data_IF_589483930228
#
_entry.id   IF_589483930228
#
_cell.length_a   1.000
_cell.length_b   1.000
_cell.length_c   1.000
_cell.angle_alpha   90.00
_cell.angle_beta   90.00
_cell.angle_gamma   90.00
#
_symmetry.space_group_name_H-M   'P 1'
#
loop_
_entity.id
_entity.type
_entity.pdbx_description
1 polymer ?
#
# COMPACT_ATOMS: atom_id res chain seq x y z
N UNK A 1 -41.39 29.26 28.68
CA UNK A 1 -40.49 28.21 29.58
C UNK A 1 -40.63 27.23 28.73
N UNK A 2 -41.98 26.57 28.77
CA UNK A 2 -41.82 25.32 28.35
C UNK A 2 -41.61 25.23 26.76
N UNK A 3 -42.15 25.83 26.14
CA UNK A 3 -42.09 25.85 24.40
C UNK A 3 -40.58 26.09 24.12
N UNK A 4 -39.27 26.85 24.83
CA UNK A 4 -37.79 26.63 24.75
C UNK A 4 -37.19 25.46 25.09
N UNK A 5 -37.88 24.62 26.08
CA UNK A 5 -37.30 23.39 26.49
C UNK A 5 -37.58 22.29 25.39
N UNK A 6 -38.96 22.36 24.88
CA UNK A 6 -39.02 21.38 23.87
C UNK A 6 -38.15 21.99 22.69
N UNK A 7 -38.13 23.09 22.23
CA UNK A 7 -37.12 23.37 21.11
C UNK A 7 -35.73 22.87 21.65
N UNK A 8 -35.28 23.50 22.67
CA UNK A 8 -33.69 22.70 23.21
C UNK A 8 -33.97 21.28 22.84
N UNK A 9 -35.14 20.96 23.38
CA UNK A 9 -34.81 19.10 23.05
C UNK A 9 -34.69 18.36 22.10
N UNK A 10 -35.17 19.05 21.10
CA UNK A 10 -35.77 18.56 19.31
C UNK A 10 -34.28 19.32 18.82
N UNK A 11 -33.66 19.90 19.35
CA UNK A 11 -32.01 20.43 18.23
C UNK A 11 -31.07 19.74 19.29
N UNK A 12 -30.99 18.95 20.47
CA UNK A 12 -30.67 17.95 20.91
C UNK A 12 -30.27 16.60 20.27
N UNK A 13 -31.57 15.97 20.37
CA UNK A 13 -32.20 14.94 19.49
C UNK A 13 -31.63 14.95 17.94
N UNK A 14 -31.59 16.15 17.38
CA UNK A 14 -31.50 16.16 15.71
C UNK A 14 -30.16 15.98 16.12
N UNK A 15 -29.26 17.14 16.83
CA UNK A 15 -27.78 16.96 16.22
C UNK A 15 -27.35 15.62 16.91
N UNK A 16 -27.85 15.00 17.85
CA UNK A 16 -27.19 13.81 18.12
C UNK A 16 -27.46 12.86 17.35
N UNK A 17 -28.33 12.64 16.47
CA UNK A 17 -29.03 12.02 15.04
C UNK A 17 -28.13 12.13 13.79
N UNK A 18 -27.84 13.19 13.74
CA UNK A 18 -27.12 13.97 12.66
C UNK A 18 -25.49 13.29 12.53
N UNK A 19 -25.51 13.51 14.37
CA UNK A 19 -23.72 12.98 14.29
C UNK A 19 -23.60 11.13 14.31
N UNK A 20 -25.10 10.22 14.24
CA UNK A 20 -24.66 9.16 14.27
C UNK A 20 -25.41 8.82 13.26
N UNK A 21 -25.66 9.28 12.09
CA UNK A 21 -25.82 9.46 10.62
C UNK A 21 -24.63 9.64 9.69
N UNK A 22 -23.82 10.35 10.39
CA UNK A 22 -22.53 10.52 9.96
C UNK A 22 -21.30 10.16 9.91
N UNK A 23 -21.57 9.09 11.23
CA UNK A 23 -20.23 8.63 11.66
C UNK A 23 -20.77 6.89 10.77
N UNK A 24 -21.95 6.60 10.35
CA UNK A 24 -22.35 5.23 9.76
C UNK A 24 -22.21 5.51 8.67
N UNK A 25 -22.43 6.57 7.46
CA UNK A 25 -22.04 6.76 6.04
C UNK A 25 -19.90 6.91 6.05
N UNK A 26 -19.78 7.27 7.17
CA UNK A 26 -18.43 7.00 6.80
C UNK A 26 -17.38 5.69 7.07
N UNK A 27 -18.11 4.98 8.10
CA UNK A 27 -18.11 3.65 7.84
C UNK A 27 -18.36 2.56 6.88
N UNK A 28 -19.38 3.23 6.12
CA UNK A 28 -19.84 2.56 5.08
C UNK A 28 -19.24 2.82 3.96
N UNK A 29 -18.68 3.88 4.13
CA UNK A 29 -17.62 4.22 2.62
C UNK A 29 -16.29 3.79 2.77
N UNK A 30 -15.78 3.74 3.91
CA UNK A 30 -14.98 2.76 4.22
C UNK A 30 -14.90 1.54 4.52
N UNK A 31 -15.71 0.74 4.41
CA UNK A 31 -15.84 -0.83 4.30
C UNK A 31 -15.60 -1.03 2.34
N UNK A 32 -16.85 -0.02 1.93
CA UNK A 32 -16.54 -0.55 0.63
C UNK A 32 -15.03 0.18 -0.07
N UNK A 33 -14.44 1.17 0.40
CA UNK A 33 -13.57 1.08 -0.01
C UNK A 33 -11.92 0.08 0.75
N UNK A 34 -12.59 -0.41 1.22
CA UNK A 34 -11.46 -1.75 1.90
C UNK A 34 -11.90 -2.95 1.42
N UNK A 35 -13.63 -3.05 0.45
CA UNK A 35 -13.75 -4.31 0.10
C UNK A 35 -13.27 -4.76 -1.71
N UNK A 36 -13.04 -3.15 -2.00
CA UNK A 36 -12.29 -3.03 -3.17
C UNK A 36 -11.22 -3.44 -3.31
N UNK A 37 -10.23 -2.91 -2.07
CA UNK A 37 -9.28 -3.50 -2.11
C UNK A 37 -8.52 -5.03 -1.39
N UNK A 38 -9.64 -5.48 -0.74
CA UNK A 38 -9.69 -7.18 -0.87
C UNK A 38 -9.70 -7.64 -2.06
N UNK A 39 -10.87 -7.45 -2.51
CA UNK A 39 -11.03 -7.96 -3.95
C UNK A 39 -10.08 -7.79 -4.82
N UNK A 40 -9.21 -7.08 -4.70
CA UNK A 40 -8.37 -7.10 -5.24
C UNK A 40 -7.36 -7.85 -5.37
N UNK A 41 -6.67 -7.98 -3.73
CA UNK A 41 -5.62 -9.22 -3.37
C UNK A 41 -6.50 -10.25 -3.56
N UNK A 42 -7.32 -10.70 -3.06
CA UNK A 42 -8.34 -11.73 -3.47
C UNK A 42 -7.86 -12.51 -4.72
N UNK A 43 -8.21 -10.92 -5.89
CA UNK A 43 -8.07 -12.12 -7.45
C UNK A 43 -6.80 -12.16 -7.46
N UNK A 44 -5.50 -11.68 -7.22
CA UNK A 44 -4.15 -11.53 -7.32
C UNK A 44 -3.68 -13.15 -6.62
N UNK A 45 -4.48 -13.52 -5.55
CA UNK A 45 -4.03 -14.63 -4.78
C UNK A 45 -4.72 -15.84 -5.74
N UNK A 46 -5.81 -15.20 -6.04
CA UNK A 46 -6.71 -16.97 -6.84
C UNK A 46 -6.02 -16.81 -8.64
N UNK A 47 -5.21 -15.82 -8.77
CA UNK A 47 -4.73 -15.89 -10.22
C UNK A 47 -3.92 -17.08 -10.41
N UNK A 48 -4.41 -17.97 -11.35
CA UNK A 48 -3.53 -19.57 -11.81
C UNK A 48 -2.01 -19.08 -12.21
N UNK A 49 -1.70 -17.42 -13.14
CA UNK A 49 -0.51 -17.10 -13.40
C UNK A 49 0.26 -16.75 -12.30
N UNK A 50 1.77 -17.58 -12.11
CA UNK A 50 2.76 -17.52 -11.09
C UNK A 50 3.23 -15.83 -10.68
N UNK A 51 2.97 -15.36 -11.59
CA UNK A 51 2.99 -13.94 -11.61
C UNK A 51 2.04 -12.75 -12.13
N UNK A 52 1.38 -12.13 -10.88
CA UNK A 52 0.32 -11.36 -11.61
C UNK A 52 0.55 -9.76 -10.99
N UNK A 53 0.31 -8.80 -11.36
CA UNK A 53 0.38 -7.28 -11.03
C UNK A 53 -1.28 -6.63 -11.13
N UNK A 54 -1.57 -5.77 -10.47
CA UNK A 54 -2.79 -4.91 -10.28
C UNK A 54 -2.91 -3.83 -9.69
N UNK A 55 -2.61 -2.52 -10.07
CA UNK A 55 -2.64 -1.25 -10.00
C UNK A 55 -3.98 -0.89 -9.09
N UNK A 56 -4.09 -0.64 -8.17
CA UNK A 56 -5.23 0.13 -7.14
C UNK A 56 -5.10 1.56 -6.89
N UNK A 57 -6.07 2.02 -7.26
CA UNK A 57 -6.36 3.38 -6.61
C UNK A 57 -7.06 3.94 -5.73
N UNK A 58 -7.12 4.63 -4.86
CA UNK A 58 -8.09 4.83 -3.43
C UNK A 58 -8.25 6.32 -3.36
N UNK A 59 -9.64 6.35 -3.14
CA UNK A 59 -9.72 8.00 -3.28
C UNK A 59 -8.81 8.88 -1.99
N UNK A 60 -8.87 10.12 -2.15
CA UNK A 60 -7.82 11.02 -1.23
C UNK A 60 -8.25 11.19 -0.12
N UNK A 61 -10.06 11.39 -0.21
CA UNK A 61 -10.75 11.67 0.85
C UNK A 61 -11.62 10.98 0.47
N UNK A 62 -12.50 10.28 1.83
CA UNK A 62 -14.07 10.37 2.17
C UNK A 62 -15.11 11.25 2.29
N UNK A 63 -16.00 11.54 1.43
CA UNK A 63 -16.89 12.49 1.64
C UNK A 63 -18.25 12.26 2.55
N UNK A 64 -18.81 12.88 2.69
CA UNK A 64 -20.09 12.72 3.91
C UNK A 64 -20.35 13.85 4.63
N UNK A 65 -21.63 13.95 4.68
CA UNK A 65 -22.95 14.73 5.01
C UNK A 65 -23.84 14.88 4.00
N UNK A 66 -24.70 15.64 3.82
CA UNK A 66 -25.51 16.45 2.94
C UNK A 66 -24.78 17.05 1.64
N UNK A 67 -24.62 16.51 0.41
CA UNK A 67 -23.85 16.99 -0.78
C UNK A 67 -22.32 16.44 -0.48
N UNK A 68 -22.21 15.61 0.14
CA UNK A 68 -20.64 15.31 0.14
C UNK A 68 -19.93 16.68 0.56
N UNK A 69 -20.56 17.42 1.84
CA UNK A 69 -19.59 18.78 2.21
C UNK A 69 -18.48 18.25 2.93
N UNK A 70 -18.73 17.57 3.77
CA UNK A 70 -17.47 17.46 4.86
C UNK A 70 -16.32 16.17 4.27
N UNK A 71 -15.23 16.16 4.45
CA UNK A 71 -13.94 16.10 4.07
C UNK A 71 -13.81 15.32 5.66
N UNK A 72 -13.57 13.49 5.28
CA UNK A 72 -12.66 12.61 6.29
C UNK A 72 -11.33 12.28 5.30
N UNK A 73 -10.64 12.38 6.32
CA UNK A 73 -8.99 12.10 6.00
C UNK A 73 -8.64 10.99 6.47
N UNK A 74 -7.78 10.16 5.67
CA UNK A 74 -8.04 8.70 6.55
C UNK A 74 -6.24 8.16 6.12
N UNK A 75 -5.90 7.31 7.37
CA UNK A 75 -4.53 6.80 7.12
C UNK A 75 -5.41 5.01 6.74
N UNK A 76 -4.78 4.37 5.51
CA UNK A 76 -5.08 3.23 4.90
C UNK A 76 -3.44 2.63 5.50
N UNK A 77 -4.16 1.52 6.21
CA UNK A 77 -2.80 0.15 7.08
C UNK A 77 -3.33 -0.97 6.23
N UNK A 78 -1.67 -1.53 6.46
CA UNK A 78 -1.92 -2.84 5.83
C UNK A 78 -0.63 -3.71 6.93
N UNK A 79 -1.22 -4.84 7.79
CA UNK A 79 -0.23 -5.55 8.80
C UNK A 79 -0.45 -6.96 8.45
N UNK A 80 0.55 -7.61 8.88
CA UNK A 80 0.75 -8.90 9.05
C UNK A 80 0.46 -9.64 10.05
N UNK A 81 -0.40 -10.55 10.32
CA UNK A 81 -0.71 -11.68 11.63
C UNK A 81 -0.28 -12.69 11.44
N UNK A 82 0.20 -13.70 11.97
CA UNK A 82 0.59 -14.39 12.08
C UNK A 82 -0.87 -15.61 12.50
N UNK A 83 -1.53 -16.59 12.16
CA UNK A 83 -2.08 -17.39 12.48
C UNK A 83 -1.77 -18.33 13.15
N UNK A 84 -0.76 -18.32 13.92
CA UNK A 84 -0.75 -19.78 15.02
C UNK A 84 -1.38 -20.85 14.73
N UNK A 85 -2.26 -21.78 13.95
CA UNK A 85 -3.02 -22.44 14.22
C UNK A 85 -2.61 -23.81 14.43
N UNK A 86 -2.27 -24.69 15.77
CA UNK A 86 -1.46 -25.51 16.15
C UNK A 86 -1.92 -26.83 15.57
N UNK A 87 -2.21 -26.82 13.99
CA UNK A 87 -2.83 -28.40 13.07
C UNK A 87 -2.12 -28.02 11.72
N UNK A 88 -1.98 -27.16 11.05
CA UNK A 88 -2.53 -27.20 9.34
C UNK A 88 -1.41 -25.99 8.81
N UNK A 89 0.15 -25.99 9.50
CA UNK A 89 1.14 -24.93 9.05
C UNK A 89 0.50 -23.55 9.37
N UNK A 90 1.56 -22.75 9.06
CA UNK A 90 1.46 -21.63 9.71
C UNK A 90 0.67 -20.49 8.61
N UNK A 91 -0.28 -20.21 8.59
CA UNK A 91 -1.23 -19.31 8.01
C UNK A 91 -0.99 -17.72 8.22
N UNK A 92 -0.84 -16.61 7.28
CA UNK A 92 -0.90 -15.51 7.74
C UNK A 92 -2.67 -14.75 7.68
N UNK A 93 -2.25 -13.90 8.07
CA UNK A 93 -3.49 -12.95 7.41
C UNK A 93 -3.10 -11.43 7.48
N UNK A 94 -3.63 -11.35 6.18
CA UNK A 94 -3.56 -9.67 6.07
C UNK A 94 -4.61 -8.64 6.55
N UNK A 95 -4.21 -7.90 7.41
CA UNK A 95 -5.29 -6.88 8.11
C UNK A 95 -5.07 -5.92 7.40
N UNK A 96 -6.15 -5.38 6.52
CA UNK A 96 -6.27 -4.05 6.06
C UNK A 96 -7.64 -3.00 6.71
N UNK A 97 -6.60 -1.88 7.31
CA UNK A 97 -7.71 -0.91 7.87
C UNK A 97 -7.65 0.23 7.83
N UNK A 98 -8.81 1.21 8.09
CA UNK A 98 -9.17 2.23 7.74
C UNK A 98 -9.15 3.05 8.97
N UNK A 99 -7.83 4.13 9.67
CA UNK A 99 -8.75 4.92 10.79
C UNK A 99 -8.67 6.16 10.20
N UNK A 100 -9.31 7.40 11.09
CA UNK A 100 -9.06 8.69 11.03
C UNK A 100 -7.89 9.25 11.09
N UNK A 101 -7.19 10.05 10.10
CA UNK A 101 -6.07 10.58 10.14
C UNK A 101 -5.40 11.29 11.71
N UNK A 102 -4.36 10.84 12.26
CA UNK A 102 -3.60 11.20 13.57
C UNK A 102 -4.56 10.70 14.64
N UNK A 103 -5.16 9.56 14.43
CA UNK A 103 -6.34 9.12 15.41
C UNK A 103 -6.34 7.59 15.25
N UNK A 104 -6.04 6.56 16.91
CA UNK A 104 -5.61 5.40 16.90
C UNK A 104 -7.28 4.94 16.71
N UNK A 105 -8.44 5.54 16.34
CA UNK A 105 -9.37 4.77 16.29
C UNK A 105 -9.66 4.12 14.89
N UNK A 106 -10.00 3.20 14.76
CA UNK A 106 -10.34 2.43 13.48
C UNK A 106 -11.73 2.30 13.08
N UNK A 107 -12.03 2.93 11.67
CA UNK A 107 -13.38 2.88 11.35
C UNK A 107 -14.00 1.86 10.48
N UNK A 108 -13.09 1.02 10.06
CA UNK A 108 -13.51 -0.08 9.35
C UNK A 108 -12.52 -0.97 9.07
N UNK A 109 -12.21 -2.41 8.86
CA UNK A 109 -11.01 -3.62 9.06
C UNK A 109 -11.58 -4.42 8.51
N UNK A 110 -10.98 -5.46 7.68
CA UNK A 110 -10.94 -6.35 7.28
C UNK A 110 -9.65 -7.50 6.99
N UNK A 111 -9.62 -8.67 7.34
CA UNK A 111 -8.81 -9.54 7.29
C UNK A 111 -8.92 -11.04 6.02
N UNK A 112 -7.70 -10.53 5.42
CA UNK A 112 -7.67 -11.93 4.45
C UNK A 112 -6.94 -13.14 4.73
N UNK A 113 -7.01 -13.93 5.74
CA UNK A 113 -6.51 -15.18 5.55
C UNK A 113 -6.19 -16.23 4.32
N UNK A 114 -4.68 -15.91 4.14
CA UNK A 114 -4.02 -16.54 2.90
C UNK A 114 -2.76 -17.62 3.76
N UNK A 115 -2.24 -18.56 2.54
CA UNK A 115 -1.33 -19.24 2.15
C UNK A 115 -0.16 -18.62 1.48
N UNK A 116 0.34 -17.57 2.00
CA UNK A 116 1.38 -16.89 1.03
C UNK A 116 2.40 -15.55 2.01
N UNK A 117 3.48 -15.51 1.77
CA UNK A 117 4.40 -14.79 2.74
C UNK A 117 3.70 -13.37 2.50
N UNK A 118 3.80 -12.51 3.17
CA UNK A 118 3.18 -11.26 3.05
C UNK A 118 4.64 -10.33 3.20
N UNK A 119 4.67 -9.86 1.95
CA UNK A 119 6.02 -8.75 1.73
C UNK A 119 5.46 -7.13 1.94
N UNK A 120 5.23 -6.51 2.49
CA UNK A 120 4.70 -5.19 3.09
C UNK A 120 5.76 -3.73 2.65
N UNK A 121 6.13 -3.51 1.16
CA UNK A 121 7.13 -2.05 1.31
C UNK A 121 6.65 -0.97 1.75
N UNK A 122 7.59 -0.75 2.86
CA UNK A 122 7.73 0.72 3.75
C UNK A 122 7.64 1.89 2.62
N UNK A 123 6.69 2.58 2.40
CA UNK A 123 6.99 4.13 1.77
C UNK A 123 8.11 4.64 1.59
N UNK A 124 8.69 4.71 3.27
CA UNK A 124 10.00 4.93 3.26
C UNK A 124 11.29 4.82 2.47
N UNK A 125 11.26 3.42 2.21
CA UNK A 125 12.27 3.05 0.99
C UNK A 125 12.14 3.70 -0.40
N UNK A 126 11.10 4.28 -0.79
CA UNK A 126 10.73 4.65 -1.50
C UNK A 126 11.69 5.89 -2.12
N UNK A 127 12.11 6.62 -1.15
CA UNK A 127 12.44 8.05 -1.38
C UNK A 127 13.91 7.91 -0.55
N UNK A 128 14.51 6.83 -0.49
CA UNK A 128 15.80 6.86 0.22
C UNK A 128 16.36 7.23 1.33
N UNK A 129 15.13 7.64 2.39
CA UNK A 129 15.68 8.01 3.78
C UNK A 129 16.46 6.81 4.28
N UNK A 130 17.68 7.11 4.26
CA UNK A 130 18.63 5.29 4.23
C UNK A 130 18.86 4.07 4.32
N UNK A 131 18.97 4.17 2.66
CA UNK A 131 19.45 3.09 1.74
C UNK A 131 20.10 1.75 2.27
N UNK A 132 20.91 2.58 3.55
CA UNK A 132 22.21 1.26 4.37
C UNK A 132 21.11 0.87 5.11
N UNK A 133 20.06 1.05 5.39
CA UNK A 133 18.85 0.27 6.20
C UNK A 133 17.84 -0.22 5.54
N UNK A 134 17.55 -0.69 4.25
CA UNK A 134 16.93 -0.98 2.81
C UNK A 134 16.09 -2.27 4.29
N UNK A 135 16.74 -3.09 4.08
CA UNK A 135 16.32 -4.30 5.29
C UNK A 135 15.48 -3.92 5.93
N UNK A 136 15.77 -3.00 6.63
CA UNK A 136 14.52 -2.82 7.75
C UNK A 136 13.29 -1.68 7.33
N UNK A 137 13.33 -1.65 6.17
CA UNK A 137 12.29 -1.36 5.14
C UNK A 137 11.22 -1.98 4.67
N UNK A 138 11.96 -3.41 4.22
CA UNK A 138 11.37 -4.47 3.59
C UNK A 138 10.60 -5.70 4.20
N UNK A 139 9.36 -5.65 4.03
CA UNK A 139 9.15 -6.92 4.69
C UNK A 139 8.62 -6.42 6.63
N UNK A 140 7.86 -5.11 6.58
CA UNK A 140 7.68 -4.68 7.18
C UNK A 140 6.36 -5.65 8.13
N UNK A 141 6.04 -5.20 9.82
CA UNK A 141 4.57 -6.24 10.11
C UNK A 141 3.56 -5.02 9.88
N UNK A 142 3.58 -3.92 9.69
CA UNK A 142 2.23 -3.17 9.11
C UNK A 142 3.61 -2.32 8.00
N UNK A 143 2.56 -1.58 7.21
CA UNK A 143 3.14 -0.21 6.55
C UNK A 143 1.27 0.81 6.51
N UNK A 144 1.63 2.14 6.35
CA UNK A 144 0.64 3.19 6.66
C UNK A 144 0.68 4.01 5.75
N UNK A 145 -0.46 4.14 4.46
CA UNK A 145 -0.65 4.81 3.45
C UNK A 145 -1.04 6.05 3.49
N UNK A 146 -1.21 6.76 3.36
CA UNK A 146 -1.76 8.14 3.39
C UNK A 146 -2.11 9.10 2.06
N UNK A 147 -3.52 8.42 2.12
CA UNK A 147 -3.59 8.83 0.29
C UNK A 147 -3.81 10.38 -0.28
N UNK A 148 -4.10 11.33 0.87
CA UNK A 148 -3.96 12.56 0.76
C UNK A 148 -2.73 13.39 0.84
N UNK A 149 -1.70 13.01 0.93
CA UNK A 149 -0.48 13.67 0.93
C UNK A 149 0.60 13.73 -0.39
N UNK A 150 -0.17 13.27 -1.32
CA UNK A 150 -0.15 13.29 -3.06
C UNK A 150 -0.61 14.74 -3.52
N UNK A 151 -1.21 15.14 -2.22
CA UNK A 151 -1.94 16.71 -3.10
C UNK A 151 -0.97 18.36 -2.79
N UNK A 152 0.33 17.73 -1.54
CA UNK A 152 1.01 19.41 -1.21
C UNK A 152 2.67 18.94 -2.20
N UNK A 153 2.47 19.69 -2.95
CA UNK A 153 3.75 20.02 -4.16
C UNK A 153 4.23 18.43 -4.64
N UNK A 154 4.38 19.31 -6.08
CA UNK A 154 5.53 18.43 -6.94
C UNK A 154 5.98 16.69 -6.89
N UNK A 155 4.40 16.07 -6.15
CA UNK A 155 5.12 14.72 -6.46
C UNK A 155 4.42 14.06 -8.05
N UNK A 156 5.50 13.42 -8.77
CA UNK A 156 4.93 12.54 -9.70
C UNK A 156 3.88 11.64 -10.05
N UNK A 157 4.05 10.94 -8.87
CA UNK A 157 3.08 9.76 -8.82
C UNK A 157 2.14 9.97 -7.80
N UNK A 158 0.84 10.01 -7.54
CA UNK A 158 0.03 10.13 -6.48
C UNK A 158 0.15 8.86 -5.55
N UNK A 159 0.06 9.41 -4.08
CA UNK A 159 0.29 8.44 -2.95
C UNK A 159 -0.77 7.63 -2.44
N UNK A 160 -1.62 7.41 -3.59
CA UNK A 160 -3.05 7.07 -3.33
C UNK A 160 -3.52 5.92 -4.33
N UNK A 161 -2.30 5.83 -4.89
CA UNK A 161 -1.87 3.85 -5.29
C UNK A 161 -0.89 3.29 -4.76
N UNK A 162 -0.60 1.82 -5.17
CA UNK A 162 -0.37 1.26 -4.82
C UNK A 162 -0.71 -0.47 -5.61
N UNK A 163 0.27 -1.03 -5.88
CA UNK A 163 0.53 -2.66 -6.58
C UNK A 163 0.13 -4.15 -5.46
N UNK A 164 -0.78 -4.43 -6.21
CA UNK A 164 -0.63 -5.80 -5.67
C UNK A 164 -0.05 -6.79 -6.55
N UNK A 165 1.04 -7.57 -5.94
CA UNK A 165 1.95 -8.35 -6.78
C UNK A 165 1.70 -9.79 -6.63
N UNK A 166 1.31 -10.96 -6.97
CA UNK A 166 1.75 -11.71 -6.39
C UNK A 166 3.02 -12.70 -6.98
N UNK A 167 3.45 -13.16 -6.61
CA UNK A 167 5.20 -14.16 -7.09
C UNK A 167 5.08 -15.45 -6.74
N UNK A 168 5.19 -16.90 -7.09
CA UNK A 168 5.40 -18.04 -6.55
C UNK A 168 6.72 -18.37 -6.96
N UNK A 169 7.74 -18.68 -6.06
CA UNK A 169 8.92 -19.26 -6.50
C UNK A 169 8.97 -20.73 -5.75
N UNK A 170 9.32 -21.23 -6.29
CA UNK A 170 9.39 -23.00 -6.32
C UNK A 170 8.30 -23.77 -4.63
N UNK A 171 6.47 -23.18 -5.86
CA UNK A 171 5.93 -23.21 -4.77
C UNK A 171 5.73 -22.35 -3.54
N UNK A 172 6.25 -21.47 -3.20
CA UNK A 172 6.00 -20.56 -2.28
C UNK A 172 5.57 -19.28 -2.53
N UNK A 173 4.19 -18.91 -2.40
CA UNK A 173 3.43 -17.50 -2.77
C UNK A 173 3.81 -16.91 -1.79
N UNK A 174 4.26 -16.00 -2.40
CA UNK A 174 4.75 -14.51 -2.14
C UNK A 174 3.87 -13.02 -2.50
N UNK A 175 3.16 -12.63 -1.75
CA UNK A 175 2.24 -11.14 -1.90
C UNK A 175 2.66 -9.90 -1.42
N UNK A 176 2.95 -9.12 -2.19
CA UNK A 176 3.63 -8.03 -2.29
C UNK A 176 2.94 -6.99 -2.35
N UNK A 177 2.98 -5.93 -1.53
CA UNK A 177 1.98 -4.53 -1.37
C UNK A 177 3.23 -3.91 -1.67
N UNK A 178 3.27 -2.74 -2.62
CA UNK A 178 4.12 -1.92 -3.02
C UNK A 178 3.34 -0.72 -3.30
N UNK A 179 3.81 0.23 -2.58
CA UNK A 179 3.11 1.66 -2.88
C UNK A 179 3.77 2.43 -3.97
N UNK A 180 3.18 2.89 -4.69
CA UNK A 180 3.50 3.64 -5.99
C UNK A 180 4.30 4.92 -5.52
N UNK A 181 3.85 6.02 -4.36
CA UNK A 181 4.57 7.04 -3.99
C UNK A 181 4.69 6.68 -2.69
N UNK A 182 5.30 7.73 -2.06
CA UNK A 182 5.76 7.86 -0.84
C UNK A 182 5.19 9.46 0.03
N UNK A 183 4.49 9.90 1.30
CA UNK A 183 4.10 10.89 2.05
C UNK A 183 5.26 11.59 2.21
N UNK A 184 6.20 10.67 2.33
CA UNK A 184 7.80 11.99 2.51
C UNK A 184 8.40 12.40 1.29
N UNK A 185 8.60 14.02 1.08
CA UNK A 185 9.17 14.65 0.47
C UNK A 185 10.67 13.67 -0.07
N UNK A 186 10.93 13.16 -0.97
CA UNK A 186 12.04 13.05 -1.83
C UNK A 186 13.19 13.89 -1.57
N UNK A 187 14.09 13.66 -1.28
CA UNK A 187 15.31 15.30 -1.30
C UNK A 187 15.47 15.45 -2.83
N UNK A 188 15.10 16.57 -2.62
CA UNK A 188 15.52 17.56 -3.66
C UNK A 188 16.73 17.00 -4.52
N UNK A 189 18.05 16.54 -3.82
CA UNK A 189 19.12 15.58 -3.96
C UNK A 189 19.14 14.34 -4.65
N UNK A 190 17.86 13.65 -4.24
CA UNK A 190 17.99 12.35 -4.95
C UNK A 190 17.49 11.93 -6.31
N UNK A 191 16.96 13.09 -7.04
CA UNK A 191 16.81 13.31 -8.44
C UNK A 191 15.64 11.99 -8.78
N UNK A 192 15.06 11.10 -7.82
CA UNK A 192 14.69 10.00 -7.77
C UNK A 192 13.14 10.12 -8.01
N UNK A 193 12.61 9.76 -8.91
CA UNK A 193 10.95 10.02 -9.91
C UNK A 193 10.63 8.93 -9.05
N UNK A 194 9.94 9.09 -8.22
CA UNK A 194 8.79 7.76 -7.43
C UNK A 194 7.60 7.75 -8.40
N UNK A 195 7.24 6.49 -8.39
CA UNK A 195 6.02 5.93 -9.09
C UNK A 195 5.90 4.77 -9.31
N UNK A 196 4.47 3.59 -9.63
CA UNK A 196 4.54 2.74 -9.93
C UNK A 196 5.50 1.59 -10.23
N UNK A 197 5.96 1.96 -11.32
CA UNK A 197 7.08 1.37 -12.25
C UNK A 197 8.89 1.63 -12.06
N UNK A 198 8.85 2.89 -11.41
CA UNK A 198 10.05 3.04 -10.72
C UNK A 198 10.19 2.09 -9.21
N UNK A 199 9.07 1.87 -8.93
CA UNK A 199 9.43 1.66 -7.41
C UNK A 199 9.30 -0.35 -7.64
N UNK A 200 8.48 -1.12 -8.61
CA UNK A 200 9.15 -2.26 -8.73
C UNK A 200 9.83 -2.63 -9.62
N UNK A 201 10.92 -2.16 -10.52
CA UNK A 201 12.05 -1.73 -10.47
C UNK A 201 13.12 -2.06 -9.86
N UNK A 202 13.16 -1.04 -8.66
CA UNK A 202 13.66 -0.83 -7.58
C UNK A 202 13.66 -2.20 -6.40
N UNK A 203 12.57 -2.61 -6.16
CA UNK A 203 12.39 -3.93 -5.35
C UNK A 203 12.98 -5.33 -6.21
N UNK A 204 12.53 -4.97 -7.52
CA UNK A 204 13.31 -6.17 -8.42
C UNK A 204 14.63 -6.05 -8.34
N UNK A 205 15.75 -5.14 -8.51
CA UNK A 205 17.02 -5.01 -8.32
C UNK A 205 17.32 -5.35 -7.11
N UNK A 206 16.76 -4.71 -5.98
CA UNK A 206 17.20 -4.87 -4.32
C UNK A 206 16.59 -6.59 -3.92
N UNK A 207 15.79 -7.44 -4.53
CA UNK A 207 15.91 -8.41 -4.40
C UNK A 207 17.03 -9.33 -5.42
N UNK A 208 17.17 -8.53 -6.50
CA UNK A 208 18.78 -9.53 -7.03
C UNK A 208 20.13 -9.32 -5.91
N UNK A 209 19.56 -8.37 -5.69
CA UNK A 209 21.14 -7.47 -4.95
C UNK A 209 21.46 -8.39 -3.59
N UNK A 210 20.10 -8.76 -2.70
CA UNK A 210 20.31 -10.07 -1.90
C UNK A 210 20.59 -11.46 -2.45
N UNK A 211 20.94 -11.63 -3.72
CA UNK A 211 21.56 -12.99 -4.27
C UNK A 211 23.08 -12.73 -4.17
N UNK A 212 23.63 -11.80 -3.85
CA UNK A 212 25.29 -11.89 -4.74
C UNK A 212 25.50 -11.97 -6.04
N UNK A 213 24.84 -10.74 -7.00
CA UNK A 213 24.51 -10.97 -8.39
C UNK A 213 25.85 -10.46 -9.51
N UNK A 214 26.03 -11.28 -10.24
CA UNK A 214 27.15 -11.19 -11.11
C UNK A 214 26.50 -9.27 -11.74
N UNK A 215 27.69 -8.47 -12.59
CA UNK A 215 26.87 -7.73 -13.36
C UNK A 215 26.43 -8.61 -15.08
N UNK A 216 25.55 -9.89 -14.85
CA UNK A 216 25.05 -9.95 -16.31
C UNK A 216 23.59 -11.04 -15.88
N UNK A 217 23.79 -11.08 -14.22
CA UNK A 217 22.99 -11.33 -13.74
C UNK A 217 21.68 -10.20 -13.40
N UNK A 218 19.78 -11.40 -14.11
CA UNK A 218 18.88 -10.35 -14.67
C UNK A 218 17.91 -10.18 -13.23
N UNK A 219 17.30 -8.91 -13.45
CA UNK A 219 15.79 -8.67 -12.42
C UNK A 219 15.11 -10.01 -12.62
N UNK A 220 14.34 -10.73 -11.77
CA UNK A 220 13.56 -11.87 -11.48
C UNK A 220 12.22 -11.14 -12.75
N UNK A 221 11.99 -12.00 -14.02
CA UNK A 221 11.27 -11.89 -14.78
C UNK A 221 9.93 -11.49 -14.10
N UNK A 222 8.97 -11.70 -13.17
CA UNK A 222 7.99 -11.30 -12.57
C UNK A 222 7.38 -10.03 -12.41
N UNK A 223 9.28 -9.49 -11.78
CA UNK A 223 8.97 -7.77 -12.01
C UNK A 223 9.59 -7.15 -12.84
N UNK A 224 10.15 -7.72 -13.71
CA UNK A 224 10.41 -6.86 -14.98
C UNK A 224 8.79 -7.18 -16.07
N UNK A 225 8.25 -8.30 -16.09
CA UNK A 225 6.69 -8.26 -16.33
C UNK A 225 5.67 -7.32 -16.05
N UNK A 226 5.59 -7.25 -14.20
CA UNK A 226 5.02 -6.76 -14.03
C UNK A 226 5.50 -4.92 -14.14
N UNK A 227 6.33 -4.70 -14.55
CA UNK A 227 7.23 -3.52 -14.99
C UNK A 227 6.60 -3.13 -16.66
N UNK A 228 6.40 -4.31 -17.37
CA UNK A 228 5.77 -4.24 -18.67
C UNK A 228 4.09 -4.36 -18.41
N UNK A 229 4.06 -5.10 -18.21
CA UNK A 229 2.30 -4.78 -18.07
C UNK A 229 1.59 -3.52 -17.65
N UNK A 230 2.27 -2.36 -16.98
CA UNK A 230 2.26 -1.20 -16.22
C UNK A 230 2.42 -0.21 -17.06
N UNK A 231 3.41 -0.40 -18.40
CA UNK A 231 4.05 0.84 -18.94
C UNK A 231 3.19 0.12 -20.44
N UNK A 232 2.67 -0.82 -20.36
CA UNK A 232 2.09 -1.32 -22.39
C UNK A 232 2.96 -1.85 -23.16
N UNK A 233 4.41 -1.96 -22.64
CA UNK A 233 5.69 -2.01 -23.45
C UNK A 233 6.26 -3.19 -23.10
N UNK A 234 6.83 -3.93 -23.81
CA UNK A 234 7.87 -5.15 -23.68
C UNK A 234 9.65 -4.28 -23.11
N UNK A 235 9.74 -4.80 -21.79
CA UNK A 235 10.78 -5.00 -21.06
C UNK A 235 11.68 -5.35 -21.61
N UNK A 236 13.29 -5.10 -21.85
CA UNK A 236 14.06 -6.28 -22.05
C UNK A 236 14.83 -6.64 -20.83
N UNK A 237 15.21 -7.71 -20.60
CA UNK A 237 15.84 -8.04 -19.32
C UNK A 237 16.76 -7.21 -18.23
N UNK A 238 16.19 -6.57 -17.48
CA UNK A 238 17.12 -5.73 -16.58
C UNK A 238 18.29 -6.01 -15.79
N UNK A 239 19.43 -5.90 -16.53
CA UNK A 239 20.65 -6.76 -15.63
C UNK A 239 21.12 -6.09 -14.41
N UNK A 240 22.13 -6.48 -13.34
CA UNK A 240 22.74 -6.00 -12.60
C UNK A 240 23.26 -4.46 -12.66
N UNK A 241 24.12 -4.39 -13.33
CA UNK A 241 24.90 -3.19 -14.15
C UNK A 241 23.99 -2.21 -14.55
N UNK A 242 22.39 -2.06 -14.88
CA UNK A 242 21.84 -1.59 -15.37
C UNK A 242 20.71 -1.02 -13.93
N UNK A 243 20.60 -1.77 -13.01
CA UNK A 243 20.21 -1.59 -11.98
C UNK A 243 21.48 -0.94 -10.97
N UNK A 244 22.56 -1.04 -11.34
CA UNK A 244 23.20 0.04 -10.18
C UNK A 244 23.81 1.54 -11.26
N UNK A 245 23.44 1.44 -12.62
CA UNK A 245 23.15 2.86 -13.59
C UNK A 245 22.03 3.43 -12.87
N UNK A 246 20.95 3.11 -12.53
CA UNK A 246 19.86 3.77 -11.96
C UNK A 246 19.92 3.69 -10.63
N UNK A 247 19.90 2.86 -10.04
CA UNK A 247 19.63 2.62 -8.48
C UNK A 247 21.37 2.50 -7.99
N UNK A 248 22.42 3.61 -7.96
CA UNK A 248 23.84 2.90 -7.37
C UNK A 248 23.46 3.06 -6.13
N UNK A 249 22.88 3.48 -5.26
CA UNK A 249 22.73 3.24 -3.90
C UNK A 249 22.84 2.01 -3.40
N UNK A 250 22.58 0.70 -3.92
CA UNK A 250 22.23 -0.71 -4.14
C UNK A 250 24.03 -1.66 -4.09
N UNK A 251 24.64 -0.46 -4.89
CA UNK A 251 25.70 -1.90 -4.90
C UNK A 251 26.73 -1.15 -3.15
N UNK A 252 25.93 -0.68 -2.78
CA UNK A 252 26.48 0.08 -1.41
C UNK A 252 26.21 -1.19 0.13
N UNK A 253 25.14 -1.77 -0.10
CA UNK A 253 24.31 -2.44 0.84
C UNK A 253 25.76 -3.04 1.45
N UNK A 254 26.24 -3.34 2.30
CA UNK A 254 26.97 -4.35 3.21
C UNK A 254 26.16 -5.48 3.61
N UNK A 255 26.85 -6.88 2.96
CA UNK A 255 26.38 -8.04 2.94
C UNK A 255 25.72 -8.38 4.92
#
# INVERSE_FOLDING_TARGET
>A
MQMLIFATGIVIVGLLFLGFTSNIQVSELARNTLFDVEKVVQERLSSENLWASKDLTIPDVLYYGVNKSTPFFYDLSFSKVSLNSSSVGEYNALVISISEHGKTKVIASRMIPMKANIILVDPGIIIGEDMANLSKHYDKNQIILYPRSAKKGAQVAPANSFIVMKETISGKQNLYIIPCSSMLNPPESTGLLTNCTSNLLMIGCYNLSKTNPSLTDTVSDSFVSAVTNHLGVEMTNVTWEKCLEVYPHLGNIPN
#
